data_IF_584178126162
#
_entry.id   IF_584178126162
#
_cell.length_a   1.000
_cell.length_b   1.000
_cell.length_c   1.000
_cell.angle_alpha   90.00
_cell.angle_beta   90.00
_cell.angle_gamma   90.00
#
_symmetry.space_group_name_H-M   'P 1'
#
loop_
_entity.id
_entity.type
_entity.pdbx_description
1 polymer ?
#
# COMPACT_ATOMS: atom_id res chain seq x y z
N UNK A 1 -31.29 23.98 -34.51
CA UNK A 1 -29.96 25.26 -33.15
C UNK A 1 -30.02 24.91 -31.89
N UNK A 2 -29.43 24.01 -31.39
CA UNK A 2 -29.67 23.99 -29.80
C UNK A 2 -28.35 22.71 -29.33
N UNK A 3 -27.96 21.66 -30.56
CA UNK A 3 -27.02 20.69 -29.70
C UNK A 3 -25.65 20.86 -29.33
N UNK A 4 -24.85 21.81 -29.91
CA UNK A 4 -23.60 22.01 -30.30
C UNK A 4 -23.61 22.96 -28.12
N UNK A 5 -24.32 23.83 -27.96
CA UNK A 5 -23.81 24.53 -26.74
C UNK A 5 -24.09 22.63 -25.09
N UNK A 6 -24.98 21.92 -25.18
CA UNK A 6 -25.27 20.97 -24.95
C UNK A 6 -23.91 20.37 -24.60
N UNK A 7 -23.67 20.05 -25.70
CA UNK A 7 -22.21 19.32 -25.85
C UNK A 7 -21.33 19.90 -24.86
N UNK A 8 -20.80 21.28 -25.13
CA UNK A 8 -20.36 22.04 -24.28
C UNK A 8 -20.11 21.85 -22.99
N UNK A 9 -21.38 22.22 -22.32
CA UNK A 9 -22.08 21.87 -21.04
C UNK A 9 -21.58 20.89 -20.52
N UNK A 10 -21.85 19.89 -21.64
CA UNK A 10 -21.65 18.43 -20.83
C UNK A 10 -20.31 18.13 -20.51
N UNK A 11 -19.08 18.61 -21.46
CA UNK A 11 -17.97 18.30 -21.77
C UNK A 11 -17.30 19.45 -20.38
N UNK A 12 -17.74 20.63 -19.86
CA UNK A 12 -17.54 21.38 -19.13
C UNK A 12 -17.64 20.50 -17.74
N UNK A 13 -18.87 20.14 -17.11
CA UNK A 13 -19.25 19.17 -16.04
C UNK A 13 -18.79 18.29 -16.12
N UNK A 14 -18.02 17.64 -17.36
CA UNK A 14 -17.37 16.33 -17.06
C UNK A 14 -16.11 16.35 -16.92
N UNK A 15 -15.42 17.46 -17.25
CA UNK A 15 -13.95 17.84 -16.65
C UNK A 15 -13.78 18.25 -15.42
N UNK A 16 -15.21 19.09 -14.82
CA UNK A 16 -15.17 19.73 -13.91
C UNK A 16 -14.89 18.43 -12.98
N UNK A 17 -15.84 17.51 -12.93
CA UNK A 17 -16.14 16.23 -12.35
C UNK A 17 -15.01 15.59 -12.06
N UNK A 18 -13.79 15.08 -12.98
CA UNK A 18 -12.42 14.49 -12.92
C UNK A 18 -11.49 15.46 -12.31
N UNK A 19 -11.49 17.01 -12.61
CA UNK A 19 -10.35 17.46 -11.63
C UNK A 19 -10.77 17.12 -10.02
N UNK A 20 -12.41 17.51 -9.61
CA UNK A 20 -12.87 17.01 -8.32
C UNK A 20 -12.15 16.17 -7.98
N UNK A 21 -12.95 14.88 -8.64
CA UNK A 21 -12.05 13.28 -8.41
C UNK A 21 -10.46 13.01 -7.93
N UNK A 22 -9.94 13.65 -8.86
CA UNK A 22 -8.37 13.78 -8.73
C UNK A 22 -7.81 14.70 -7.69
N UNK A 23 -8.27 15.70 -7.27
CA UNK A 23 -8.52 16.32 -6.04
C UNK A 23 -8.67 15.65 -4.76
N UNK A 24 -10.14 15.09 -4.70
CA UNK A 24 -10.32 14.46 -3.80
C UNK A 24 -9.00 13.05 -3.18
N UNK A 25 -8.74 12.48 -4.26
CA UNK A 25 -7.91 11.22 -4.67
C UNK A 25 -6.70 11.67 -4.10
N UNK A 26 -5.98 12.88 -4.31
CA UNK A 26 -5.14 13.52 -3.94
C UNK A 26 -4.74 13.61 -2.59
N UNK A 27 -6.04 14.44 -2.10
CA UNK A 27 -6.04 15.00 -0.63
C UNK A 27 -6.00 13.62 0.27
N UNK A 28 -6.74 12.47 -0.19
CA UNK A 28 -6.82 11.27 0.97
C UNK A 28 -5.01 10.58 0.42
N UNK A 29 -4.76 10.47 -0.22
CA UNK A 29 -3.45 9.90 -0.39
C UNK A 29 -2.40 10.85 0.76
N UNK A 30 -2.58 12.58 0.81
CA UNK A 30 -1.97 13.20 1.74
C UNK A 30 -2.37 12.89 3.13
N UNK A 31 -3.69 12.71 3.39
CA UNK A 31 -3.63 12.52 4.89
C UNK A 31 -3.75 10.97 5.62
N UNK A 32 -3.30 9.90 4.65
CA UNK A 32 -3.23 8.55 5.30
C UNK A 32 -1.07 9.16 5.51
N UNK A 33 -1.03 8.70 6.89
CA UNK A 33 0.20 8.69 7.11
C UNK A 33 0.77 7.44 7.19
N UNK A 34 2.42 7.37 7.01
CA UNK A 34 3.00 6.45 6.73
C UNK A 34 3.17 4.92 8.02
N UNK A 35 2.76 5.67 9.39
CA UNK A 35 2.22 5.24 10.82
C UNK A 35 0.92 4.70 10.59
N UNK A 36 0.04 5.19 10.28
CA UNK A 36 -0.99 4.22 10.36
C UNK A 36 -1.05 3.14 9.70
N UNK A 37 -0.48 3.30 8.53
CA UNK A 37 -0.10 2.36 7.41
C UNK A 37 0.75 1.22 8.10
N UNK A 38 1.86 1.14 9.03
CA UNK A 38 2.53 0.47 9.68
C UNK A 38 1.84 -0.45 10.50
N UNK A 39 1.08 0.75 11.35
CA UNK A 39 0.57 -0.21 12.53
C UNK A 39 -0.75 -0.76 12.11
N UNK A 40 -1.13 -0.57 11.19
CA UNK A 40 -2.35 -1.14 10.63
C UNK A 40 -1.83 -2.40 9.77
N UNK A 41 -0.83 -2.94 9.32
CA UNK A 41 -0.17 -4.41 8.88
C UNK A 41 0.61 -5.17 10.55
N UNK A 42 1.20 -4.08 10.94
CA UNK A 42 1.48 -4.68 11.80
C UNK A 42 0.96 -5.69 12.71
N UNK A 43 -0.72 -4.50 13.42
CA UNK A 43 -1.47 -5.23 14.03
C UNK A 43 -2.30 -6.42 13.11
N UNK A 44 -2.39 -6.41 12.09
CA UNK A 44 -2.54 -7.47 10.67
C UNK A 44 -1.87 -9.10 11.31
N UNK A 45 -0.61 -8.53 11.46
CA UNK A 45 0.45 -9.44 11.16
C UNK A 45 0.31 -10.28 13.33
N UNK A 46 0.35 -9.46 14.15
CA UNK A 46 0.31 -9.53 15.27
C UNK A 46 -0.80 -10.55 15.50
N UNK A 47 -1.94 -10.31 15.33
CA UNK A 47 -3.29 -10.96 15.31
C UNK A 47 -3.04 -12.31 14.95
N UNK A 48 -2.43 -13.29 13.94
CA UNK A 48 -1.91 -14.59 13.56
C UNK A 48 -0.52 -15.06 13.56
N UNK A 49 -0.08 -13.79 15.15
CA UNK A 49 1.30 -14.12 15.70
C UNK A 49 1.51 -13.82 16.95
N UNK A 50 1.12 -13.91 17.77
CA UNK A 50 0.79 -13.98 19.02
C UNK A 50 1.69 -13.77 20.01
N UNK A 51 3.28 -14.89 19.45
CA UNK A 51 4.61 -14.60 20.03
C UNK A 51 5.55 -13.51 19.87
N UNK A 52 4.85 -12.57 18.31
CA UNK A 52 5.27 -11.23 17.73
C UNK A 52 5.05 -10.09 18.52
N UNK A 53 6.58 -9.66 18.10
CA UNK A 53 6.71 -7.69 18.77
C UNK A 53 6.52 -7.14 17.62
N UNK A 54 6.17 -5.93 17.73
CA UNK A 54 5.95 -4.57 17.03
C UNK A 54 7.33 -4.53 16.63
N UNK A 55 8.24 -4.71 16.82
CA UNK A 55 9.99 -4.49 16.53
C UNK A 55 10.19 -5.46 14.93
N UNK A 56 9.07 -6.67 14.91
CA UNK A 56 9.28 -7.77 14.22
C UNK A 56 9.01 -6.95 12.90
N UNK A 57 8.07 -5.99 12.84
CA UNK A 57 7.37 -5.29 11.39
C UNK A 57 8.35 -3.60 11.07
N UNK A 58 8.72 -3.30 10.05
CA UNK A 58 8.99 -2.53 9.23
C UNK A 58 8.84 -2.42 8.10
N UNK A 59 8.73 -1.06 7.52
CA UNK A 59 8.57 -0.78 6.53
C UNK A 59 9.35 0.18 5.60
N UNK A 60 8.83 -0.40 4.25
CA UNK A 60 10.61 0.27 3.09
C UNK A 60 9.54 0.82 1.70
N UNK A 61 10.03 1.84 1.00
CA UNK A 61 9.12 2.53 0.20
C UNK A 61 8.76 1.44 -1.15
N UNK A 62 8.03 1.21 -1.64
CA UNK A 62 7.59 0.19 -2.40
C UNK A 62 8.35 0.15 -4.17
N UNK A 63 8.58 -1.00 -4.14
CA UNK A 63 9.67 -0.73 -5.41
C UNK A 63 9.52 -0.17 -6.79
N UNK A 64 7.87 -0.25 -6.80
CA UNK A 64 6.98 -0.01 -8.03
C UNK A 64 6.24 1.20 -8.19
N UNK A 65 5.90 1.67 -9.22
CA UNK A 65 5.12 3.20 -8.64
C UNK A 65 3.78 3.18 -8.31
N UNK A 66 2.83 1.64 -8.42
CA UNK A 66 1.87 1.00 -7.81
C UNK A 66 1.48 0.86 -6.52
N UNK A 67 2.92 0.87 -5.73
CA UNK A 67 3.51 0.24 -4.41
C UNK A 67 4.02 1.29 -3.34
N UNK A 68 3.27 2.09 -2.89
CA UNK A 68 3.65 3.40 -2.03
C UNK A 68 4.97 2.80 -0.97
N UNK A 69 4.22 1.56 -0.24
CA UNK A 69 5.46 1.03 0.91
C UNK A 69 5.09 -0.60 0.99
N UNK A 70 6.08 -1.28 1.16
CA UNK A 70 6.38 -2.55 2.00
C UNK A 70 6.47 -2.84 3.30
N UNK A 71 4.99 -3.32 3.95
CA UNK A 71 5.42 -3.63 5.08
C UNK A 71 5.60 -4.76 5.63
N UNK A 72 7.09 -5.51 6.40
CA UNK A 72 7.57 -6.26 6.03
C UNK A 72 7.33 -6.85 7.64
N UNK A 73 6.97 -8.31 7.85
CA UNK A 73 6.85 -8.45 9.04
C UNK A 73 7.57 -9.83 9.32
N UNK A 74 8.51 -10.04 10.46
CA UNK A 74 8.70 -11.05 10.94
C UNK A 74 9.89 -10.63 11.32
N UNK A 75 10.60 -12.47 12.42
CA UNK A 75 11.52 -11.91 13.31
C UNK A 75 13.03 -11.68 12.59
N UNK A 76 13.81 -11.66 13.55
CA UNK A 76 15.31 -11.53 13.26
C UNK A 76 16.08 -12.54 14.60
N UNK A 77 16.87 -13.21 13.42
CA UNK A 77 17.44 -13.41 12.39
C UNK A 77 16.41 -13.97 11.30
N UNK A 78 16.30 -13.72 9.86
CA UNK A 78 15.22 -13.73 9.04
C UNK A 78 14.64 -15.48 9.14
N UNK A 79 13.36 -15.66 9.22
CA UNK A 79 12.58 -17.17 9.44
C UNK A 79 11.59 -16.78 7.85
N UNK A 80 11.62 -17.75 7.38
CA UNK A 80 10.75 -18.02 5.63
C UNK A 80 9.21 -17.98 6.14
N UNK A 81 9.27 -18.87 7.25
CA UNK A 81 7.88 -19.46 7.48
C UNK A 81 7.00 -18.41 8.40
N UNK A 82 7.91 -17.16 8.66
CA UNK A 82 7.38 -16.45 9.55
C UNK A 82 7.35 -15.05 8.91
N UNK A 83 7.91 -14.89 7.64
CA UNK A 83 8.04 -13.55 7.35
C UNK A 83 7.07 -13.33 6.15
N UNK A 84 6.21 -12.39 6.48
CA UNK A 84 5.74 -11.68 5.84
C UNK A 84 5.67 -10.20 5.21
N UNK A 85 5.11 -10.17 3.51
CA UNK A 85 5.28 -8.78 3.29
C UNK A 85 4.16 -8.42 2.34
N UNK A 86 3.60 -6.94 3.38
CA UNK A 86 2.46 -6.14 2.78
C UNK A 86 2.73 -5.31 1.51
N UNK A 87 2.07 -5.02 0.40
CA UNK A 87 2.79 -4.39 -0.53
C UNK A 87 1.32 -3.24 -0.91
N UNK A 88 1.46 -2.53 0.24
CA UNK A 88 0.34 -1.19 -0.40
C UNK A 88 0.27 -0.17 -1.08
N UNK A 89 -0.76 0.16 -1.54
CA UNK A 89 -0.93 0.98 -2.74
C UNK A 89 -1.43 2.72 -2.35
N UNK A 90 -1.23 3.21 -2.74
CA UNK A 90 -1.60 4.51 -3.08
C UNK A 90 -2.24 5.29 -1.35
N UNK A 91 -3.13 4.41 -1.59
CA UNK A 91 -4.62 4.82 -0.56
C UNK A 91 -4.06 3.70 1.04
N UNK A 92 -2.88 3.19 0.62
CA UNK A 92 -3.17 2.63 2.04
C UNK A 92 -3.88 0.80 2.07
N UNK A 93 -4.60 0.77 1.02
CA UNK A 93 -4.77 -0.37 0.93
C UNK A 93 -4.12 -1.51 0.27
N UNK A 94 -4.07 -2.84 0.92
CA UNK A 94 -3.38 -4.02 -0.01
C UNK A 94 -3.65 -4.47 -1.33
N UNK A 95 -2.44 -4.69 -1.93
CA UNK A 95 -2.39 -4.62 -3.15
C UNK A 95 -1.65 -6.47 -3.38
N UNK A 96 -0.94 -6.68 -2.76
CA UNK A 96 -0.37 -8.15 -2.38
C UNK A 96 -0.26 -8.33 -1.07
N UNK A 97 0.40 -9.62 -0.73
CA UNK A 97 0.54 -10.69 0.48
C UNK A 97 1.35 -11.45 -0.25
N UNK A 98 2.63 -11.61 0.21
CA UNK A 98 3.66 -12.40 0.41
C UNK A 98 4.00 -13.52 1.19
N UNK A 99 3.76 -14.82 1.48
CA UNK A 99 3.88 -15.28 2.98
C UNK A 99 4.97 -16.54 2.53
N UNK A 100 5.12 -17.24 3.56
CA UNK A 100 6.11 -18.54 3.49
C UNK A 100 5.75 -19.54 2.36
N UNK A 101 4.20 -19.26 1.60
CA UNK A 101 4.08 -20.36 0.36
C UNK A 101 4.65 -19.58 -1.15
N UNK A 102 5.10 -18.63 -0.78
CA UNK A 102 5.28 -17.57 -2.37
C UNK A 102 7.23 -17.93 -1.82
N UNK A 103 7.54 -18.40 -0.80
CA UNK A 103 9.01 -18.43 -1.25
C UNK A 103 10.07 -19.21 -1.70
N UNK A 104 9.09 -20.12 -1.87
CA UNK A 104 9.31 -20.80 -3.40
C UNK A 104 9.64 -20.30 -4.72
N UNK A 105 8.69 -19.19 -4.85
CA UNK A 105 9.06 -18.56 -6.46
C UNK A 105 9.21 -17.56 -6.43
N UNK A 106 9.37 -16.67 -5.21
CA UNK A 106 9.62 -14.97 -4.93
C UNK A 106 10.78 -14.80 -3.90
N UNK A 107 11.78 -14.10 -3.90
CA UNK A 107 13.15 -13.86 -3.45
C UNK A 107 12.14 -12.53 -2.27
N UNK A 108 12.30 -13.07 -0.96
CA UNK A 108 11.68 -11.88 -0.23
C UNK A 108 12.85 -11.07 0.10
N UNK A 109 12.36 -9.83 0.49
CA UNK A 109 12.57 -8.69 0.74
C UNK A 109 13.50 -8.50 2.15
N UNK A 110 15.10 -8.64 1.73
CA UNK A 110 15.82 -9.14 3.16
C UNK A 110 15.45 -8.25 4.42
N UNK A 111 15.43 -8.80 5.30
CA UNK A 111 15.81 -8.06 6.64
C UNK A 111 16.50 -6.44 6.88
N UNK A 112 17.63 -6.60 6.24
CA UNK A 112 18.92 -5.59 6.32
C UNK A 112 19.04 -4.49 5.26
N UNK A 113 18.94 -4.85 3.93
CA UNK A 113 19.74 -4.27 3.09
C UNK A 113 18.79 -3.32 2.21
N UNK A 114 19.27 -2.04 2.12
CA UNK A 114 19.81 -1.22 1.61
C UNK A 114 19.45 0.15 2.12
N UNK A 115 20.72 0.73 2.83
CA UNK A 115 20.67 2.41 3.01
C UNK A 115 20.89 2.68 1.52
#
# INVERSE_FOLDING_TARGET
MTLRPVHYISLTLLTLLLIAAAAAYRSQTLKLTETQIIETYAARYLDTHQDAQLTHCRARPGPVKTTRMVVICGPEPFDATRHYEYHVGPLGGLIAQNGPADWATKTPLAPRDAA
#
